data_IF_967763752743
#
_entry.id   IF_967763752743
#
_cell.length_a   1.000
_cell.length_b   1.000
_cell.length_c   1.000
_cell.angle_alpha   90.00
_cell.angle_beta   90.00
_cell.angle_gamma   90.00
#
_symmetry.space_group_name_H-M   'P 1'
#
loop_
_entity.id
_entity.type
_entity.pdbx_description
1 polymer ?
#
# COMPACT_ATOMS: atom_id res chain seq x y z
N UNK A 1 1.58 -12.81 -4.14
CA UNK A 1 1.06 -12.38 -3.75
C UNK A 1 -0.14 -11.51 -4.06
N UNK A 2 -1.65 -11.67 -3.99
CA UNK A 2 -2.61 -11.42 -4.62
C UNK A 2 -3.70 -9.91 -3.82
N UNK A 3 -3.63 -8.67 -4.64
CA UNK A 3 -3.77 -8.10 -3.92
C UNK A 3 -5.34 -7.17 -4.08
N UNK A 4 -6.36 -7.29 -3.98
CA UNK A 4 -8.20 -6.95 -3.97
C UNK A 4 -8.67 -5.66 -3.55
N UNK A 5 -7.99 -5.66 -2.48
CA UNK A 5 -9.18 -4.60 -1.91
C UNK A 5 -7.81 -3.55 -1.13
N UNK A 6 -8.00 -2.70 -0.14
CA UNK A 6 -7.61 -1.67 0.54
C UNK A 6 -6.96 -2.36 2.03
N UNK A 7 -7.77 -2.84 2.29
CA UNK A 7 -7.14 -3.32 3.97
C UNK A 7 -6.34 -4.55 2.97
N UNK A 8 -6.03 -5.57 2.55
CA UNK A 8 -4.86 -6.22 1.71
C UNK A 8 -3.70 -5.61 1.81
N UNK A 9 -3.64 -4.43 0.95
CA UNK A 9 -2.49 -3.26 0.51
C UNK A 9 -2.04 -3.05 1.95
N UNK A 10 -3.03 -2.56 3.09
CA UNK A 10 -2.62 -1.92 4.21
C UNK A 10 -1.82 -3.29 5.00
N UNK A 11 -2.20 -4.59 5.24
CA UNK A 11 -1.35 -5.44 5.53
C UNK A 11 -0.33 -5.63 5.39
N UNK A 12 -0.19 -5.62 3.63
CA UNK A 12 0.97 -5.85 3.21
C UNK A 12 1.97 -4.45 3.84
N UNK A 13 1.93 -3.48 3.73
CA UNK A 13 2.69 -2.68 3.96
C UNK A 13 2.88 -2.65 5.50
N UNK A 14 1.75 -2.98 6.68
CA UNK A 14 2.24 -3.15 7.75
C UNK A 14 3.65 -3.66 8.11
N UNK A 15 3.19 -5.73 7.49
CA UNK A 15 4.47 -6.64 7.65
C UNK A 15 5.39 -6.13 6.87
N UNK A 16 5.34 -5.51 5.52
CA UNK A 16 6.61 -5.20 5.58
C UNK A 16 7.39 -4.22 6.18
N UNK A 17 6.92 -3.13 6.54
CA UNK A 17 7.49 -2.39 7.21
C UNK A 17 8.07 -2.71 8.91
N UNK A 18 7.12 -4.10 9.47
CA UNK A 18 7.81 -4.39 10.59
C UNK A 18 8.94 -5.29 10.25
N UNK A 19 8.96 -5.93 9.05
CA UNK A 19 10.24 -6.88 8.95
C UNK A 19 11.21 -5.81 8.39
N UNK A 20 11.43 -4.68 8.14
CA UNK A 20 12.07 -3.51 8.44
C UNK A 20 12.52 -3.29 9.53
N UNK A 21 11.95 -3.28 10.27
CA UNK A 21 12.19 -2.18 11.95
C UNK A 21 11.56 -1.48 11.85
N UNK A 22 10.78 -0.85 11.45
CA UNK A 22 10.35 0.83 11.11
C UNK A 22 9.25 0.61 12.08
N UNK A 23 9.40 1.87 12.31
CA UNK A 23 8.32 2.34 13.72
C UNK A 23 7.54 3.16 12.25
N UNK A 24 5.96 3.26 12.57
CA UNK A 24 5.12 4.11 11.85
C UNK A 24 5.66 5.45 11.63
N UNK A 25 6.12 5.64 12.51
CA UNK A 25 6.70 7.30 12.38
C UNK A 25 7.84 6.98 11.41
N UNK A 26 8.83 6.67 11.50
CA UNK A 26 9.70 6.02 10.60
C UNK A 26 9.29 6.39 9.43
N UNK A 27 8.27 5.70 9.09
CA UNK A 27 8.31 5.41 7.74
C UNK A 27 7.53 6.62 7.42
N UNK A 28 6.26 7.03 7.90
CA UNK A 28 5.87 8.67 7.64
C UNK A 28 6.79 9.36 7.43
N UNK A 29 7.95 9.66 8.11
CA UNK A 29 8.68 10.36 8.05
C UNK A 29 9.70 10.01 6.85
N UNK A 30 10.13 9.15 5.99
CA UNK A 30 11.11 8.86 5.32
C UNK A 30 9.81 9.19 4.18
N UNK A 31 8.35 9.22 4.01
CA UNK A 31 7.52 9.31 3.03
C UNK A 31 6.86 10.92 2.73
N UNK A 32 7.59 11.37 3.99
CA UNK A 32 7.05 12.76 4.25
C UNK A 32 5.55 12.93 3.92
N UNK A 33 4.62 12.59 4.53
CA UNK A 33 3.41 11.75 4.70
C UNK A 33 3.09 12.03 6.48
N UNK A 34 1.98 12.48 7.12
CA UNK A 34 1.65 12.25 8.40
C UNK A 34 1.59 10.86 9.12
N UNK A 35 2.04 10.65 10.23
CA UNK A 35 1.67 9.42 10.65
C UNK A 35 0.01 8.76 10.90
N UNK A 36 -0.32 9.59 11.01
CA UNK A 36 -2.13 9.29 11.00
C UNK A 36 -2.24 9.16 9.43
N UNK A 37 -1.24 9.31 8.32
CA UNK A 37 -1.72 8.73 6.73
C UNK A 37 -1.33 7.20 7.21
N UNK A 38 -0.23 7.27 7.46
CA UNK A 38 0.20 5.50 8.35
C UNK A 38 -0.64 5.04 8.38
N UNK A 39 -1.07 5.37 9.80
CA UNK A 39 -2.11 4.45 10.83
C UNK A 39 -3.60 4.18 9.50
N UNK A 40 -3.91 5.00 9.19
CA UNK A 40 -5.02 4.82 8.46
C UNK A 40 -4.85 3.83 6.81
N UNK A 41 -3.48 3.95 6.02
CA UNK A 41 -2.98 3.14 5.30
C UNK A 41 -3.22 1.95 5.72
N UNK A 42 -2.57 1.48 7.04
CA UNK A 42 -2.63 0.44 7.59
C UNK A 42 -3.53 -0.64 7.65
N UNK A 43 -4.63 0.35 8.57
CA UNK A 43 -5.87 -0.19 8.46
C UNK A 43 -6.76 -0.26 7.73
N UNK A 44 -6.28 0.18 6.28
CA UNK A 44 -7.21 -0.59 5.07
C UNK A 44 -7.96 0.50 4.52
N UNK A 45 -8.12 1.73 5.15
CA UNK A 45 -8.83 2.91 4.73
C UNK A 45 -9.02 2.96 3.53
N UNK A 46 -10.18 2.88 3.16
CA UNK A 46 -10.00 2.70 1.26
C UNK A 46 -9.83 4.12 0.59
N UNK A 47 -10.17 5.49 1.44
CA UNK A 47 -9.95 6.73 1.16
C UNK A 47 -8.38 7.68 0.99
N UNK A 48 -7.48 6.65 1.36
CA UNK A 48 -6.44 7.06 1.16
C UNK A 48 -6.29 7.20 -0.14
N UNK A 49 -5.08 8.54 -0.64
CA UNK A 49 -4.86 8.86 -1.55
C UNK A 49 -3.74 7.70 -2.24
N UNK A 50 -4.23 7.21 -3.59
CA UNK A 50 -3.54 6.27 -3.95
C UNK A 50 -2.07 6.93 -4.46
N UNK A 51 -1.47 7.81 -4.90
CA UNK A 51 -0.39 8.31 -5.17
C UNK A 51 0.69 8.11 -3.86
N UNK A 52 0.03 8.95 -2.89
CA UNK A 52 0.61 8.54 -1.44
C UNK A 52 0.57 7.07 -1.16
N UNK A 53 -0.15 6.33 -1.30
CA UNK A 53 -0.30 5.27 -1.25
C UNK A 53 1.02 4.62 -2.03
N UNK A 54 0.91 4.32 -2.83
CA UNK A 54 2.15 3.72 -3.89
C UNK A 54 3.57 4.49 -3.64
N UNK A 55 3.66 5.35 -3.15
CA UNK A 55 4.55 6.19 -2.81
C UNK A 55 5.40 5.18 -1.79
N UNK A 56 4.49 5.23 -0.49
CA UNK A 56 4.93 4.04 0.51
C UNK A 56 5.48 3.21 0.50
N UNK A 57 4.59 2.51 -0.50
CA UNK A 57 5.04 1.13 -0.76
C UNK A 57 6.14 0.85 -1.30
N UNK A 58 6.27 2.16 -3.17
CA UNK A 58 7.88 1.82 -3.20
C UNK A 58 9.30 2.38 -2.24
N UNK A 59 8.59 3.34 -1.19
CA UNK A 59 10.00 3.42 -0.20
C UNK A 59 9.91 1.96 1.07
N UNK A 60 9.15 1.23 0.49
CA UNK A 60 9.36 0.25 1.27
C UNK A 60 10.10 -0.76 0.66
N UNK A 61 10.02 -0.89 -0.72
CA UNK A 61 10.64 -1.71 -1.67
C UNK A 61 9.57 -2.40 -2.29
N UNK A 62 8.34 -2.46 -1.75
CA UNK A 62 7.19 -3.04 -2.98
C UNK A 62 7.06 -2.37 -3.86
N UNK A 63 7.30 -3.70 -4.97
CA UNK A 63 7.23 -3.69 -6.36
C UNK A 63 5.85 -4.21 -6.64
N UNK A 64 5.19 -3.51 -7.69
CA UNK A 64 4.06 -4.14 -8.62
C UNK A 64 4.55 -4.03 -9.49
N UNK A 65 3.63 -4.90 -10.05
CA UNK A 65 2.91 -5.74 -11.38
C UNK A 65 1.63 -5.47 -11.90
N UNK A 66 1.69 -5.35 -13.03
CA UNK A 66 0.12 -5.64 -13.33
C UNK A 66 0.20 -6.13 -14.92
N UNK A 67 -0.56 -6.93 -14.83
CA UNK A 67 -1.03 -7.93 -15.72
C UNK A 67 -2.49 -8.26 -16.33
N UNK A 68 -2.34 -7.52 -17.52
CA UNK A 68 -3.82 -7.30 -18.24
C UNK A 68 -4.47 -8.42 -18.67
N UNK A 69 -5.36 -8.74 -18.33
CA UNK A 69 -6.48 -10.24 -18.86
C UNK A 69 -7.12 -9.99 -19.79
N UNK A 70 -7.67 -11.03 -20.45
CA UNK A 70 -8.33 -10.75 -21.49
C UNK A 70 -9.61 -10.05 -20.74
N UNK A 71 -10.17 -9.07 -21.50
CA UNK A 71 -11.93 -8.74 -20.56
C UNK A 71 -12.96 -10.09 -20.48
N UNK A 72 -13.58 -9.71 -19.31
CA UNK A 72 -14.17 -10.90 -18.61
C UNK A 72 -15.73 -10.50 -19.76
N UNK A 73 -15.73 -9.37 -20.29
CA UNK A 73 -17.08 -8.78 -20.47
C UNK A 73 -17.02 -8.84 -22.38
N UNK A 74 -15.97 -9.14 -22.79
CA UNK A 74 -15.95 -9.03 -23.89
C UNK A 74 -16.76 -9.89 -24.77
N UNK A 75 -17.30 -10.80 -24.25
CA UNK A 75 -18.22 -11.59 -24.54
C UNK A 75 -19.71 -10.60 -24.45
N UNK A 76 -19.71 -10.01 -24.33
CA UNK A 76 -21.10 -8.49 -24.01
C UNK A 76 -20.39 -7.38 -24.78
#
# INVERSE_FOLDING_TARGET
MKLSSSKEFGALIKKVRKQQVLTQIDLANACSVSTGFIIDLEKGKASCELDKSLNVAAMLGIRFEAHEQPKINEQE
#
